data_IF_749433460913
#
_entry.id   IF_749433460913
#
_cell.length_a   1.000
_cell.length_b   1.000
_cell.length_c   1.000
_cell.angle_alpha   90.00
_cell.angle_beta   90.00
_cell.angle_gamma   90.00
#
_symmetry.space_group_name_H-M   'P 1'
#
loop_
_entity.id
_entity.type
_entity.pdbx_description
1 polymer ?
#
# COMPACT_ATOMS: atom_id res chain seq x y z
N UNK A 1 -2.40 -10.21 -2.76
CA UNK A 1 -3.39 -9.31 -1.88
C UNK A 1 -4.54 -8.47 -2.80
N UNK A 2 -5.35 -8.60 -1.99
CA UNK A 2 -6.92 -8.66 -3.12
C UNK A 2 -7.80 -8.27 -2.00
N UNK A 3 -9.23 -7.43 -2.47
CA UNK A 3 -10.00 -7.09 -1.86
C UNK A 3 -11.06 -7.19 -2.53
N UNK A 4 -12.83 -7.88 -1.95
CA UNK A 4 -13.43 -8.53 -2.71
C UNK A 4 -13.36 -9.35 -3.93
N UNK A 5 -12.34 -10.36 -4.22
CA UNK A 5 -12.21 -10.35 -5.29
C UNK A 5 -11.03 -10.37 -6.57
N UNK A 6 -10.99 -8.81 -5.96
CA UNK A 6 -9.91 -8.03 -7.32
C UNK A 6 -8.91 -7.66 -6.63
N UNK A 7 -7.76 -7.70 -7.33
CA UNK A 7 -6.42 -7.42 -7.13
C UNK A 7 -6.34 -5.72 -6.65
N UNK A 8 -5.97 -5.02 -5.87
CA UNK A 8 -5.80 -4.19 -4.81
C UNK A 8 -4.63 -3.40 -4.70
N UNK A 9 -3.83 -4.59 -5.34
CA UNK A 9 -2.38 -3.74 -5.26
C UNK A 9 -1.66 -4.29 -6.56
N UNK A 10 -0.56 -2.97 -7.00
CA UNK A 10 -0.67 -1.87 -6.08
C UNK A 10 -1.45 -1.04 -6.27
N UNK A 11 -1.64 -0.60 -4.64
CA UNK A 11 -2.90 0.59 -4.36
C UNK A 11 -2.49 1.20 -5.33
N UNK A 12 -4.02 1.92 -5.15
CA UNK A 12 -3.98 3.60 -6.13
C UNK A 12 -3.25 4.64 -5.34
N UNK A 13 -2.33 5.31 -5.51
CA UNK A 13 -1.83 6.15 -5.16
C UNK A 13 -2.86 8.05 -5.13
N UNK A 14 -2.66 8.06 -3.82
CA UNK A 14 -3.58 9.45 -3.95
C UNK A 14 -2.69 10.75 -3.45
N UNK A 15 -2.34 12.03 -3.59
CA UNK A 15 -1.25 13.30 -3.10
C UNK A 15 -1.18 14.26 -4.17
N UNK A 16 -0.50 15.20 -3.48
CA UNK A 16 -0.47 16.05 -5.03
C UNK A 16 -0.28 16.12 -5.96
N UNK A 17 -1.03 16.46 -6.79
CA UNK A 17 -1.35 15.72 -8.19
C UNK A 17 -1.75 17.54 -9.30
N UNK A 18 -1.52 17.12 -10.46
CA UNK A 18 -1.91 18.32 -11.22
C UNK A 18 -1.26 17.84 -12.59
N UNK A 19 -1.37 18.66 -13.49
CA UNK A 19 -1.31 18.65 -15.24
C UNK A 19 0.51 18.14 -15.76
N UNK A 20 1.36 18.79 -14.72
CA UNK A 20 2.58 18.58 -14.52
C UNK A 20 3.48 17.41 -13.97
N UNK A 21 2.47 16.86 -12.73
CA UNK A 21 3.05 15.88 -11.99
C UNK A 21 1.78 14.93 -11.73
N UNK A 22 2.07 14.01 -12.55
CA UNK A 22 0.94 13.02 -12.66
C UNK A 22 0.95 12.29 -10.97
N UNK A 23 -0.57 11.78 -11.30
CA UNK A 23 -0.25 10.87 -9.94
C UNK A 23 0.87 9.45 -10.55
N UNK A 24 1.56 8.70 -9.45
CA UNK A 24 2.29 7.67 -9.61
C UNK A 24 1.30 6.36 -9.88
N UNK A 25 1.66 5.33 -10.70
CA UNK A 25 1.11 4.29 -11.06
C UNK A 25 2.24 2.98 -10.97
N UNK A 26 1.28 2.19 -10.09
CA UNK A 26 2.56 0.74 -10.15
C UNK A 26 3.28 0.93 -8.98
N UNK A 27 3.74 0.28 -8.93
CA UNK A 27 5.65 -0.18 -8.08
C UNK A 27 6.27 0.53 -7.71
N UNK A 28 5.92 1.77 -7.74
CA UNK A 28 7.00 3.04 -7.51
C UNK A 28 7.31 3.89 -5.96
N UNK A 29 8.06 4.43 -5.98
CA UNK A 29 8.59 5.11 -4.76
C UNK A 29 8.98 4.41 -3.57
N UNK A 30 9.74 5.25 -2.73
CA UNK A 30 10.33 4.62 -1.22
C UNK A 30 9.51 4.49 -0.56
N UNK A 31 8.81 3.24 0.40
CA UNK A 31 7.95 3.27 1.39
C UNK A 31 8.39 4.10 2.82
N UNK A 32 8.06 4.88 2.76
CA UNK A 32 8.49 5.92 4.59
C UNK A 32 7.31 5.48 5.71
N UNK A 33 6.44 5.20 5.59
CA UNK A 33 5.50 4.66 6.40
C UNK A 33 4.16 3.83 6.32
N UNK A 34 3.63 3.04 7.06
CA UNK A 34 2.46 2.41 7.08
C UNK A 34 1.56 3.40 8.44
N UNK A 35 0.31 2.95 8.13
CA UNK A 35 -0.54 3.54 9.29
C UNK A 35 -1.98 2.49 8.77
N UNK A 36 -2.34 2.27 10.03
CA UNK A 36 -3.66 1.07 10.21
C UNK A 36 -4.76 2.04 10.71
N UNK A 37 -5.77 1.96 9.54
CA UNK A 37 -7.05 2.58 10.07
C UNK A 37 -7.80 1.82 10.91
N UNK A 38 -8.65 1.86 11.77
CA UNK A 38 -9.61 1.90 12.17
C UNK A 38 -10.99 2.23 11.80
N UNK A 39 -11.51 1.60 10.36
CA UNK A 39 -12.72 1.93 9.91
C UNK A 39 -13.71 1.35 10.13
N UNK A 40 -14.93 2.50 10.30
CA UNK A 40 -16.53 1.78 10.84
C UNK A 40 -17.00 0.99 9.69
N UNK A 41 -15.97 0.40 9.15
CA UNK A 41 -16.49 -0.29 8.07
C UNK A 41 -16.65 -1.86 8.05
N UNK A 42 -15.59 -2.20 9.49
CA UNK A 42 -15.48 -3.34 9.88
C UNK A 42 -14.26 -3.78 8.99
N UNK A 43 -14.02 -4.25 8.14
CA UNK A 43 -12.76 -4.23 7.20
C UNK A 43 -11.37 -3.95 7.45
N UNK A 44 -10.06 -5.08 7.26
CA UNK A 44 -9.09 -4.94 7.78
C UNK A 44 -8.45 -4.08 6.81
N UNK A 45 -7.27 -3.12 6.75
CA UNK A 45 -7.31 -2.21 5.88
C UNK A 45 -6.24 -1.18 6.30
N UNK A 46 -4.79 -0.86 5.57
CA UNK A 46 -3.51 -0.06 5.71
C UNK A 46 -3.53 1.05 4.62
N UNK A 47 -2.81 2.06 5.30
CA UNK A 47 -2.64 3.18 4.24
C UNK A 47 -1.24 2.85 4.57
N UNK A 48 -0.24 2.50 3.12
CA UNK A 48 1.33 2.88 2.80
C UNK A 48 1.47 4.54 2.08
N UNK A 49 2.39 4.83 2.84
CA UNK A 49 2.76 6.55 2.74
C UNK A 49 3.83 6.22 1.85
N UNK A 50 4.19 6.72 0.55
CA UNK A 50 5.59 7.15 -0.03
C UNK A 50 6.37 8.05 -0.44
N UNK A 51 7.46 7.99 -0.50
CA UNK A 51 8.09 9.28 -1.50
C UNK A 51 8.14 9.66 -2.61
N UNK A 52 7.87 9.86 -3.80
CA UNK A 52 8.41 9.75 -5.17
C UNK A 52 8.43 11.23 -5.69
N UNK A 53 9.71 11.26 -6.29
CA UNK A 53 10.15 12.34 -6.23
C UNK A 53 10.13 13.82 -5.24
N UNK A 54 10.39 13.32 -4.37
CA UNK A 54 10.65 14.60 -2.89
C UNK A 54 9.22 14.47 -2.56
N UNK A 55 8.30 14.01 -2.75
CA UNK A 55 6.91 14.28 -2.55
C UNK A 55 6.24 12.88 -1.89
N UNK A 56 5.10 13.15 -0.91
CA UNK A 56 4.22 12.45 -0.25
C UNK A 56 3.28 11.96 -1.12
N UNK A 57 3.03 10.89 -1.40
CA UNK A 57 1.76 9.97 -1.72
C UNK A 57 1.14 9.03 -0.46
N UNK A 58 0.08 8.23 -0.67
CA UNK A 58 -0.92 7.42 0.28
C UNK A 58 -1.20 6.60 -1.20
N UNK A 59 -1.76 5.28 -0.55
CA UNK A 59 -2.58 4.09 -0.88
C UNK A 59 -2.85 3.31 0.03
N UNK A 60 -4.13 3.05 -0.43
CA UNK A 60 -4.89 2.30 0.49
C UNK A 60 -4.90 1.34 0.33
N UNK A 61 -4.91 -0.12 0.94
CA UNK A 61 -4.84 -1.69 1.16
C UNK A 61 -6.17 -1.71 1.75
N UNK A 62 -7.00 -2.91 1.23
CA UNK A 62 -8.36 -3.21 2.06
C UNK A 62 -7.78 -5.02 1.61
N UNK A 63 -8.47 -5.79 3.14
CA UNK A 63 -7.91 -7.37 3.08
C UNK A 63 -9.46 -7.76 2.84
N UNK A 64 -9.78 -9.16 3.07
CA UNK A 64 -10.76 -9.83 3.17
C UNK A 64 -10.42 -10.59 4.60
N UNK A 65 -9.17 -10.86 4.74
CA UNK A 65 -8.74 -11.49 5.89
C UNK A 65 -7.97 -11.30 7.49
N UNK A 66 -7.92 -10.68 8.20
CA UNK A 66 -7.51 -10.25 9.18
C UNK A 66 -5.74 -11.00 9.90
N UNK A 67 -5.76 -12.22 9.38
CA UNK A 67 -4.97 -12.58 9.48
C UNK A 67 -3.71 -12.72 8.48
N UNK A 68 -4.21 -12.36 7.28
CA UNK A 68 -3.19 -12.07 6.50
C UNK A 68 -3.27 -10.47 6.07
N UNK A 69 -3.99 -9.91 6.68
CA UNK A 69 -3.47 -7.96 6.65
C UNK A 69 -2.31 -8.42 7.92
N UNK A 70 -2.47 -8.95 9.27
CA UNK A 70 -1.43 -8.81 9.87
C UNK A 70 -0.08 -8.70 9.53
N UNK A 71 -0.02 -10.07 8.71
CA UNK A 71 0.98 -10.75 8.15
C UNK A 71 2.05 -9.56 6.68
N UNK A 72 1.20 -8.84 6.11
CA UNK A 72 1.36 -8.06 5.43
C UNK A 72 1.24 -6.47 6.41
N UNK A 73 0.84 -6.37 7.29
CA UNK A 73 1.02 -5.24 7.97
C UNK A 73 2.37 -5.77 8.36
N UNK A 74 3.04 -6.25 8.84
CA UNK A 74 4.41 -6.71 9.48
C UNK A 74 5.40 -6.80 8.52
N UNK A 75 4.90 -7.33 6.89
CA UNK A 75 5.88 -6.95 6.14
C UNK A 75 6.44 -5.79 6.01
N UNK A 76 5.25 -4.83 5.60
CA UNK A 76 5.37 -3.36 4.96
C UNK A 76 5.63 -2.93 6.40
N UNK A 77 6.30 -2.71 7.36
CA UNK A 77 6.59 -2.11 8.79
C UNK A 77 8.09 -2.86 8.53
N UNK A 78 8.43 -3.72 8.14
CA UNK A 78 9.60 -3.63 8.04
C UNK A 78 10.43 -3.67 7.02
N UNK A 79 9.80 -3.29 6.18
CA UNK A 79 10.52 -2.50 4.47
C UNK A 79 9.94 -1.07 4.21
N UNK A 80 9.77 -0.58 5.64
CA UNK A 80 10.21 0.93 5.62
C UNK A 80 11.57 1.42 5.30
N UNK A 81 11.42 2.20 4.23
CA UNK A 81 12.90 3.14 3.60
C UNK A 81 13.11 1.97 2.27
N UNK A 82 12.26 0.97 2.18
CA UNK A 82 12.66 0.32 0.91
C UNK A 82 11.79 0.60 -0.64
N UNK A 83 11.80 0.42 -1.96
CA UNK A 83 11.37 0.58 -2.90
C UNK A 83 10.25 0.06 -2.97
N UNK A 84 9.02 0.27 -3.45
CA UNK A 84 7.31 -0.35 -3.14
C UNK A 84 8.09 -1.85 -4.18
N UNK A 85 8.70 -1.80 -5.22
CA UNK A 85 8.43 -2.82 -6.12
C UNK A 85 9.36 -4.42 -5.25
N UNK A 86 9.87 -4.13 -4.19
CA UNK A 86 10.76 -5.00 -2.91
C UNK A 86 9.54 -5.78 -2.34
N UNK A 87 8.31 -4.91 -1.91
CA UNK A 87 7.12 -5.53 -1.63
C UNK A 87 6.25 -5.98 -2.44
N UNK A 88 6.12 -5.57 -3.68
CA UNK A 88 5.43 -6.48 -4.86
C UNK A 88 6.01 -7.76 -5.06
N UNK A 89 7.20 -7.41 -5.06
CA UNK A 89 7.51 -9.22 -5.28
C UNK A 89 8.13 -10.19 -4.23
N UNK A 90 7.78 -9.96 -3.50
CA UNK A 90 7.45 -10.73 -2.29
C UNK A 90 6.23 -11.27 -2.59
N UNK A 91 6.08 -12.95 -2.75
CA UNK A 91 5.14 -13.56 -3.31
C UNK A 91 3.62 -13.74 -2.08
N UNK A 92 2.99 -12.41 -2.69
CA UNK A 92 1.84 -12.33 -1.49
C UNK A 92 0.68 -12.35 -1.85
N UNK A 93 0.64 -13.48 -2.76
CA UNK A 93 -1.09 -13.76 -2.89
C UNK A 93 -1.55 -15.07 -1.97
N UNK A 94 -2.87 -15.08 -1.28
CA UNK A 94 -3.06 -16.13 -0.45
C UNK A 94 -3.16 -17.63 -1.26
N UNK A 95 -2.66 -18.61 -0.95
CA UNK A 95 -2.72 -19.80 -1.61
C UNK A 95 -3.86 -20.86 -0.98
#
# INVERSE_FOLDING_TARGET
>A
MRWQGSRNWPPRWIGPHGPKNPLPEGEVGTLIGVETGSSGLGAPHCFLIIDWNGRNYFGSLFFDDAEFFKKILKIVEQNIGQPISRIGSLDLDPQ
#
